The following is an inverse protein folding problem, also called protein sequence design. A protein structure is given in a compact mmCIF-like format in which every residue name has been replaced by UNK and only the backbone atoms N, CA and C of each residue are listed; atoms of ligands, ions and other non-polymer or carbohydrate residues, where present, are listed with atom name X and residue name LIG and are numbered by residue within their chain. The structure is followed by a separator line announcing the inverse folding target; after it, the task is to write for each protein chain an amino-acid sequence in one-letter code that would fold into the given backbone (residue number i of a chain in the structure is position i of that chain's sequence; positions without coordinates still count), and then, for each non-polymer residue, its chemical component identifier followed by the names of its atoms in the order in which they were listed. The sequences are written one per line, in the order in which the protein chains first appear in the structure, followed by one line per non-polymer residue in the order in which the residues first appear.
data_IF_194601736160
#
_entry.id   IF_194601736160
#
_cell.length_a   1.000
_cell.length_b   1.000
_cell.length_c   1.000
_cell.angle_alpha   90.00
_cell.angle_beta   90.00
_cell.angle_gamma   90.00
#
_symmetry.space_group_name_H-M   'P 1'
#
loop_
_entity.id
_entity.type
_entity.pdbx_description
1 polymer ?
#
# COMPACT_ATOMS: atom_id res chain seq x y z
N UNK A 1 13.23 8.01 -11.85
CA UNK A 1 14.50 8.82 -10.87
C UNK A 1 14.14 8.25 -9.50
N UNK A 2 13.70 7.30 -9.32
CA UNK A 2 12.95 7.06 -7.79
C UNK A 2 13.70 5.91 -7.26
N UNK A 3 14.63 5.26 -7.65
CA UNK A 3 15.35 3.56 -7.04
C UNK A 3 16.81 3.70 -6.65
N UNK A 4 17.27 4.38 -5.83
CA UNK A 4 18.41 4.82 -5.36
C UNK A 4 18.32 5.33 -4.06
N UNK A 5 17.34 5.41 -2.84
CA UNK A 5 17.70 6.46 -1.99
C UNK A 5 17.51 5.55 -0.47
N UNK A 6 17.72 3.87 -0.68
CA UNK A 6 17.14 3.17 0.58
C UNK A 6 18.56 2.25 0.75
N UNK A 7 19.66 2.69 0.85
CA UNK A 7 21.37 2.41 0.88
C UNK A 7 21.22 3.30 2.15
N UNK A 8 20.36 4.13 2.62
CA UNK A 8 21.25 4.93 3.43
C UNK A 8 21.40 4.41 4.92
N UNK A 9 22.67 3.22 4.88
CA UNK A 9 23.20 3.36 5.78
C UNK A 9 24.72 2.49 5.62
N UNK A 10 25.32 2.89 5.41
CA UNK A 10 26.82 2.38 4.32
C UNK A 10 27.20 2.59 3.14
N UNK A 11 27.21 3.72 2.94
CA UNK A 11 28.54 4.35 1.32
C UNK A 11 28.96 4.84 1.92
N UNK A 12 30.22 4.98 2.00
CA UNK A 12 31.56 5.13 2.67
C UNK A 12 31.62 5.82 0.74
N UNK A 13 31.65 6.70 0.27
CA UNK A 13 32.04 7.20 -1.13
C UNK A 13 33.85 6.98 -1.06
N UNK A 14 34.22 6.92 -2.02
CA UNK A 14 35.84 7.21 -2.53
C UNK A 14 36.02 5.67 -3.70
N UNK A 15 36.24 6.45 -5.22
CA UNK A 15 37.04 5.93 -6.00
C UNK A 15 37.85 4.32 -6.22
N UNK A 16 37.36 3.93 -7.12
CA UNK A 16 38.18 3.05 -8.25
C UNK A 16 39.04 2.07 -7.91
N UNK A 17 38.81 1.26 -6.52
CA UNK A 17 38.96 -0.12 -5.85
C UNK A 17 37.64 -0.81 -5.90
N UNK A 18 37.98 -2.26 -6.61
CA UNK A 18 36.91 -2.99 -6.58
C UNK A 18 37.28 -4.12 -4.76
N UNK A 19 37.11 -3.67 -3.99
CA UNK A 19 36.93 -4.22 -2.44
C UNK A 19 36.15 -5.40 -2.57
N UNK A 20 36.69 -6.53 -2.85
CA UNK A 20 36.13 -7.73 -2.91
C UNK A 20 35.63 -7.82 -1.51
N UNK A 21 34.47 -7.39 -1.19
CA UNK A 21 34.26 -7.61 0.76
C UNK A 21 34.14 -9.34 0.76
N UNK A 22 34.67 -9.69 1.08
CA UNK A 22 34.73 -11.04 1.33
C UNK A 22 34.31 -11.85 2.62
N UNK A 23 32.98 -11.08 3.29
CA UNK A 23 32.78 -11.09 4.94
C UNK A 23 31.29 -11.86 4.57
N UNK A 24 31.62 -13.39 4.92
CA UNK A 24 30.17 -13.75 4.82
C UNK A 24 28.84 -13.11 5.49
N UNK A 25 29.21 -12.17 6.78
CA UNK A 25 28.16 -11.51 7.41
C UNK A 25 27.54 -10.38 5.86
N UNK A 26 28.19 -10.18 5.10
CA UNK A 26 27.19 -9.44 4.34
C UNK A 26 26.28 -10.12 3.75
N UNK A 27 27.08 -11.25 3.02
CA UNK A 27 26.41 -12.52 2.15
C UNK A 27 25.74 -12.34 2.81
N UNK A 28 24.85 -13.11 4.17
CA UNK A 28 23.71 -13.52 4.87
C UNK A 28 22.73 -12.63 5.23
N UNK A 29 22.83 -11.06 5.02
CA UNK A 29 22.27 -10.19 5.72
C UNK A 29 21.71 -9.53 4.22
N UNK A 30 22.53 -9.63 3.05
CA UNK A 30 21.47 -9.41 1.47
C UNK A 30 20.90 -10.48 0.93
N UNK A 31 20.87 -12.10 1.48
CA UNK A 31 20.29 -13.13 0.98
C UNK A 31 18.99 -13.02 2.33
N UNK A 32 19.21 -12.67 3.27
CA UNK A 32 18.08 -12.44 4.10
C UNK A 32 16.91 -11.53 3.90
N UNK A 33 17.66 -10.12 3.48
CA UNK A 33 17.16 -9.31 2.87
C UNK A 33 15.51 -9.18 1.37
N UNK A 34 16.76 -10.08 0.42
CA UNK A 34 16.02 -10.69 -0.39
C UNK A 34 15.23 -11.41 -0.36
N UNK A 35 14.92 -12.75 0.61
CA UNK A 35 14.16 -13.56 1.13
C UNK A 35 13.14 -12.98 1.42
N UNK A 36 13.26 -11.80 2.42
CA UNK A 36 11.89 -11.45 3.06
C UNK A 36 11.06 -10.61 2.28
N UNK A 37 11.83 -9.93 1.00
CA UNK A 37 11.16 -9.28 0.47
C UNK A 37 10.55 -9.72 -0.76
N UNK A 38 11.04 -11.37 -0.94
CA UNK A 38 10.23 -12.41 -2.14
C UNK A 38 9.47 -12.72 -1.61
N UNK A 39 9.30 -12.79 0.02
CA UNK A 39 7.90 -13.77 0.50
C UNK A 39 6.87 -12.42 0.58
N UNK A 40 7.01 -11.08 0.56
CA UNK A 40 5.80 -10.25 0.48
C UNK A 40 5.42 -10.22 -0.72
N UNK A 41 6.02 -10.48 -2.70
CA UNK A 41 5.12 -10.72 -3.64
C UNK A 41 4.63 -11.76 -4.08
N UNK A 42 3.30 -12.13 -3.13
CA UNK A 42 2.86 -13.08 -4.05
C UNK A 42 1.52 -12.65 -3.29
N UNK A 43 0.28 -12.04 -3.90
CA UNK A 43 -1.16 -12.28 -4.26
C UNK A 43 -1.81 -12.55 -5.44
N UNK A 44 -1.96 -13.85 -5.78
CA UNK A 44 -2.18 -14.54 -7.29
C UNK A 44 -3.63 -13.64 -7.44
N UNK A 45 -4.41 -13.35 -6.53
CA UNK A 45 -5.79 -12.88 -6.72
C UNK A 45 -5.97 -11.55 -6.14
N UNK A 46 -5.36 -10.58 -5.93
CA UNK A 46 -6.10 -8.86 -6.13
C UNK A 46 -5.72 -8.54 -7.68
N UNK A 47 -6.40 -7.76 -7.52
CA UNK A 47 -6.30 -6.34 -8.33
C UNK A 47 -5.07 -6.21 -9.12
N UNK A 48 -4.59 -5.49 -9.78
CA UNK A 48 -3.31 -5.23 -10.41
C UNK A 48 -3.24 -3.66 -9.04
N UNK A 49 -1.73 -3.27 -8.91
CA UNK A 49 -1.59 -2.27 -7.82
C UNK A 49 -0.05 -2.02 -7.60
N UNK A 50 0.28 -0.88 -7.43
CA UNK A 50 1.45 -0.51 -6.93
C UNK A 50 2.18 -1.01 -5.85
N UNK A 51 3.14 -2.19 -6.12
CA UNK A 51 3.85 -2.32 -5.13
C UNK A 51 4.12 -1.61 -4.30
N UNK A 52 4.00 -2.48 -2.87
CA UNK A 52 4.02 -1.80 -1.57
C UNK A 52 5.83 -2.22 -0.75
N UNK A 53 5.85 -1.17 -0.13
CA UNK A 53 7.18 -1.82 1.09
C UNK A 53 6.77 -2.88 2.06
N UNK A 54 7.71 -3.09 2.57
CA UNK A 54 6.83 -4.07 3.33
C UNK A 54 6.29 -3.51 5.02
N UNK A 55 5.69 -3.52 5.44
CA UNK A 55 5.39 -2.70 6.53
C UNK A 55 4.63 -1.65 6.16
N UNK A 56 4.33 -0.74 5.34
CA UNK A 56 4.21 0.44 5.32
C UNK A 56 3.38 0.39 3.45
N UNK A 57 3.39 -0.26 3.29
CA UNK A 57 2.59 -0.86 1.85
C UNK A 57 3.12 0.45 0.98
N UNK A 58 1.89 1.16 -0.16
CA UNK A 58 2.04 1.53 -0.81
C UNK A 58 1.91 3.25 -0.61
N UNK A 59 1.88 3.40 0.48
CA UNK A 59 1.86 4.68 1.14
C UNK A 59 2.82 5.32 0.68
N UNK A 60 4.44 5.51 0.54
CA UNK A 60 5.16 6.40 0.30
C UNK A 60 5.14 6.78 -1.19
N UNK A 61 4.11 6.25 -1.69
CA UNK A 61 3.93 6.38 -3.09
C UNK A 61 2.85 7.49 -3.49
N UNK A 62 1.95 7.23 -2.58
CA UNK A 62 0.93 7.78 -2.37
C UNK A 62 1.25 9.80 -1.47
N UNK A 63 0.78 11.20 -2.41
CA UNK A 63 1.06 11.87 -2.36
C UNK A 63 0.04 11.89 -1.29
N UNK A 64 0.57 12.32 -0.11
CA UNK A 64 -0.64 12.72 1.34
C UNK A 64 -1.30 14.13 1.28
N UNK A 65 -0.63 15.48 0.40
CA UNK A 65 -1.08 15.92 0.39
C UNK A 65 -2.49 16.01 -0.88
N UNK A 66 -2.10 15.90 -1.57
CA UNK A 66 -2.96 15.64 -2.73
C UNK A 66 -3.35 14.27 -3.48
N UNK A 67 -3.56 13.52 -2.42
CA UNK A 67 -4.22 12.13 -2.76
C UNK A 67 -4.90 11.84 -4.21
N UNK A 68 -5.88 12.14 -4.71
CA UNK A 68 -6.53 12.40 -5.98
C UNK A 68 -5.48 12.54 -7.06
N UNK A 69 -4.61 12.99 -6.87
CA UNK A 69 -3.49 13.23 -8.58
C UNK A 69 -3.27 11.99 -8.08
N UNK A 70 -2.17 11.38 -6.93
CA UNK A 70 -1.77 9.77 -7.83
C UNK A 70 -2.63 8.64 -7.58
N UNK A 71 -3.96 9.26 -7.28
CA UNK A 71 -5.17 7.87 -7.96
C UNK A 71 -5.02 8.30 -8.81
N UNK A 72 -5.38 9.63 -9.52
CA UNK A 72 -5.01 9.61 -11.24
C UNK A 72 -4.33 8.93 -12.21
N UNK A 73 -3.03 9.47 -11.71
CA UNK A 73 -2.08 8.58 -11.79
C UNK A 73 -2.13 7.21 -11.99
N UNK A 74 -2.27 5.99 -10.74
CA UNK A 74 -2.87 4.95 -10.87
C UNK A 74 -4.25 4.43 -12.53
N UNK A 75 -4.71 5.24 -12.27
CA UNK A 75 -5.40 5.05 -12.73
C UNK A 75 -5.48 4.73 -14.89
N UNK A 76 -4.37 5.42 -14.96
CA UNK A 76 -3.66 4.93 -15.99
C UNK A 76 -2.42 4.44 -15.97
N UNK A 77 -1.80 3.85 -14.99
CA UNK A 77 -1.24 2.80 -15.13
C UNK A 77 -1.72 1.15 -15.13
N UNK A 78 -2.44 1.49 -14.27
CA UNK A 78 -3.15 -0.44 -13.46
C UNK A 78 -4.97 -0.27 -14.03
N UNK A 79 -5.34 0.54 -14.73
CA UNK A 79 -6.80 0.33 -15.20
C UNK A 79 -7.81 1.09 -13.94
N UNK A 80 -9.15 0.63 -14.08
CA UNK A 80 -10.13 0.65 -13.72
C UNK A 80 -10.32 0.64 -12.10
N UNK A 81 -9.28 -0.64 -11.66
CA UNK A 81 -9.63 -1.09 -10.39
C UNK A 81 -8.30 -1.19 -9.90
N UNK A 82 -7.60 -0.50 -8.96
CA UNK A 82 -6.64 -0.52 -8.47
C UNK A 82 -6.58 -0.94 -7.00
N UNK A 83 -5.49 -2.20 -6.46
CA UNK A 83 -5.62 -2.40 -5.53
C UNK A 83 -4.31 -2.09 -4.54
N UNK A 84 -4.17 -1.41 -3.28
CA UNK A 84 -3.01 -0.93 -2.61
C UNK A 84 -3.16 -1.25 -1.20
N UNK A 85 -2.23 -1.58 -0.46
CA UNK A 85 -2.28 -1.65 0.93
C UNK A 85 -1.07 -0.49 1.35
N UNK A 86 -2.42 0.26 2.36
CA UNK A 86 -1.98 1.53 3.45
C UNK A 86 -1.95 1.09 4.37
N UNK A 87 -0.25 0.56 5.23
CA UNK A 87 0.18 0.01 6.31
C UNK A 87 -0.55 -1.28 6.48
N UNK A 88 -1.57 -1.76 7.17
CA UNK A 88 -2.44 -3.03 7.49
C UNK A 88 -3.28 -2.69 6.85
N UNK A 89 -3.92 -2.35 6.32
CA UNK A 89 -5.25 -1.88 5.77
C UNK A 89 -4.84 -2.00 3.93
N UNK A 90 -6.11 -2.90 3.38
CA UNK A 90 -6.05 -3.21 2.13
C UNK A 90 -7.11 -1.79 1.82
N UNK A 91 -6.91 -1.94 0.54
CA UNK A 91 -7.72 -0.83 0.20
C UNK A 91 -7.99 -0.79 -1.39
N UNK A 92 -9.40 -0.97 -2.27
CA UNK A 92 -9.53 -1.14 -3.79
C UNK A 92 -9.97 0.84 -3.77
N UNK A 93 -9.46 0.81 -4.75
CA UNK A 93 -9.77 2.25 -5.32
C UNK A 93 -10.51 2.06 -7.30
N UNK A 94 -11.85 2.37 -7.05
CA UNK A 94 -12.74 2.37 -8.26
C UNK A 94 -12.43 3.50 -8.97
N UNK A 95 -11.90 3.78 -10.03
CA UNK A 95 -11.28 4.92 -10.58
C UNK A 95 -12.64 4.72 -12.59
N UNK A 96 -13.60 3.99 -12.18
CA UNK A 96 -14.76 3.91 -13.51
C UNK A 96 -15.92 3.92 -12.64
N UNK A 97 -17.24 4.87 -13.24
CA UNK A 97 -18.19 4.77 -12.82
C UNK A 97 -19.17 3.44 -12.60
N UNK A 98 -18.97 2.72 -13.48
CA UNK A 98 -19.29 0.94 -13.52
C UNK A 98 -19.16 0.19 -12.48
N UNK A 99 -17.65 0.87 -12.51
CA UNK A 99 -17.09 -0.45 -11.30
C UNK A 99 -17.62 0.18 -10.27
N UNK A 100 -17.78 1.13 -10.10
CA UNK A 100 -18.77 1.71 -8.87
C UNK A 100 -19.84 1.12 -8.68
N UNK A 101 -20.36 1.25 -9.99
CA UNK A 101 -21.93 1.04 -9.73
C UNK A 101 -22.65 -0.99 -9.38
N UNK A 102 -20.96 -1.37 -10.20
CA UNK A 102 -21.42 -3.00 -9.81
C UNK A 102 -21.15 -3.49 -8.30
N UNK A 103 -20.02 -2.77 -8.07
CA UNK A 103 -19.65 -3.12 -6.50
C UNK A 103 -20.27 -2.20 -5.65
N UNK A 104 -21.04 -1.25 -5.36
CA UNK A 104 -21.49 -0.39 -4.71
C UNK A 104 -22.89 -0.60 -4.74
N UNK A 105 -23.45 -0.43 -5.60
CA UNK A 105 -25.01 -0.40 -5.47
C UNK A 105 -25.58 -2.09 -6.12
N UNK A 106 -25.12 -2.81 -7.07
CA UNK A 106 -25.53 -4.14 -6.80
C UNK A 106 -24.95 -5.03 -5.93
N UNK A 107 -23.92 -4.75 -5.32
CA UNK A 107 -23.22 -5.77 -4.09
C UNK A 107 -23.30 -4.78 -2.84
N UNK A 108 -24.29 -3.85 -2.48
CA UNK A 108 -24.23 -2.41 -1.06
C UNK A 108 -24.08 -3.69 -0.07
N UNK A 109 -25.33 -4.57 0.00
CA UNK A 109 -25.25 -5.32 1.25
C UNK A 109 -23.75 -5.80 1.89
N UNK A 110 -22.84 -6.49 0.57
CA UNK A 110 -21.46 -6.51 1.04
C UNK A 110 -20.32 -5.62 1.93
N UNK A 111 -20.46 -4.43 0.93
CA UNK A 111 -19.50 -3.64 0.76
C UNK A 111 -20.11 -1.99 1.32
N UNK A 112 -20.94 -2.82 2.41
CA UNK A 112 -21.21 -1.36 3.13
C UNK A 112 -20.73 -0.93 4.38
N UNK A 113 -19.91 -1.81 5.03
CA UNK A 113 -19.16 -1.78 6.06
C UNK A 113 -18.21 -0.70 6.28
N UNK A 114 -18.14 0.31 7.10
CA UNK A 114 -17.46 1.43 7.18
C UNK A 114 -16.52 0.94 8.30
N UNK A 115 -14.66 1.70 7.64
CA UNK A 115 -13.89 0.97 8.17
C UNK A 115 -14.12 2.00 9.32
N UNK A 116 -13.79 1.29 10.60
CA UNK A 116 -13.97 2.05 12.07
C UNK A 116 -12.45 2.85 12.20
N UNK A 117 -12.39 3.88 12.51
CA UNK A 117 -11.41 4.81 12.90
C UNK A 117 -11.39 4.75 13.95
N UNK A 118 -10.27 4.37 14.70
CA UNK A 118 -10.10 4.57 16.66
C UNK A 118 -10.16 6.19 16.85
N UNK A 119 -9.90 6.36 16.13
CA UNK A 119 -9.66 8.16 16.26
C UNK A 119 -11.07 8.93 16.44
N UNK A 120 -12.23 7.81 15.32
CA UNK A 120 -13.16 8.72 15.04
C UNK A 120 -14.19 8.74 16.28
N UNK A 121 -13.90 7.44 16.98
CA UNK A 121 -15.04 6.45 17.69
C UNK A 121 -14.76 7.35 19.11
N UNK A 122 -13.29 7.29 19.50
CA UNK A 122 -13.00 8.12 20.91
C UNK A 122 -13.50 9.47 21.00
N UNK A 123 -13.57 10.27 19.55
CA UNK A 123 -13.85 12.10 19.68
C UNK A 123 -15.49 11.61 19.58
N UNK A 124 -15.98 10.67 19.48
CA UNK A 124 -17.76 10.78 18.82
C UNK A 124 -18.68 9.80 19.84
N UNK A 125 -17.80 9.15 20.47
CA UNK A 125 -18.34 8.16 21.67
C UNK A 125 -19.30 7.21 20.63
N UNK A 126 -18.83 6.95 20.07
CA UNK A 126 -19.83 5.88 19.38
C UNK A 126 -21.54 6.60 18.65
N UNK A 127 -21.42 7.58 18.53
CA UNK A 127 -22.70 8.15 17.87
C UNK A 127 -22.35 8.96 16.31
N UNK A 128 -21.66 8.57 15.63
CA UNK A 128 -21.01 8.49 14.45
C UNK A 128 -21.77 8.17 13.48
N UNK A 129 -23.12 8.56 13.14
CA UNK A 129 -23.77 8.09 12.21
C UNK A 129 -23.60 7.92 10.78
N UNK A 130 -21.98 8.33 10.24
CA UNK A 130 -21.28 8.14 9.11
C UNK A 130 -20.61 6.94 9.21
N UNK A 131 -19.97 6.38 10.44
CA UNK A 131 -19.02 5.29 10.54
C UNK A 131 -19.56 4.35 11.33
N UNK A 132 -20.83 4.73 11.18
CA UNK A 132 -21.75 3.33 12.04
C UNK A 132 -22.02 1.90 11.10
N UNK A 133 -21.88 0.83 11.90
CA UNK A 133 -21.93 -0.60 10.93
C UNK A 133 -23.28 -0.43 10.47
N UNK A 134 -23.48 -1.38 9.20
CA UNK A 134 -24.81 -1.49 9.02
C UNK A 134 -25.34 -2.82 9.35
N UNK A 135 -26.74 -2.91 10.22
CA UNK A 135 -27.39 -3.99 11.30
C UNK A 135 -27.03 -3.54 12.32
N UNK A 136 -26.46 -2.52 12.57
CA UNK A 136 -26.54 -2.28 14.50
C UNK A 136 -28.21 -1.53 14.72
N UNK A 137 -28.72 -2.35 15.05
CA UNK A 137 -30.17 -1.86 15.80
C UNK A 137 -30.72 -2.50 16.43
#
# INVERSE_FOLDING_TARGET
MVARYICVFGSFPDAGRTLRIHNQSFYYTCASYRFVLGAYTSSSNLPPGPKGYPVVGSLFQLDLNRPWHSLAEWKKTYDDIVYLRLFNQDVIVLNSAKAAEDLLDRRAANYSDRPQMSAVEYLTGGLNIIAMNHGAG
#
